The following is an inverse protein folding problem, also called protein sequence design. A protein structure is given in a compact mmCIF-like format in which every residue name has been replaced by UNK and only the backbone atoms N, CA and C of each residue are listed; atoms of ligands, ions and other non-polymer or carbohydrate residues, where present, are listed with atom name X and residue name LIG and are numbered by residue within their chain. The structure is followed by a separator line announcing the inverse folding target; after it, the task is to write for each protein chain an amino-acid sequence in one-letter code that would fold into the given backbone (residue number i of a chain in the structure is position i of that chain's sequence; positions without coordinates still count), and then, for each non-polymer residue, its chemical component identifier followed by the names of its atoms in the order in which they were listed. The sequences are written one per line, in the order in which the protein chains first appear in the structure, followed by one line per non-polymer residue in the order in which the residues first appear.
data_IF_406454820204
#
_entry.id   IF_406454820204
#
_cell.length_a   1.000
_cell.length_b   1.000
_cell.length_c   1.000
_cell.angle_alpha   90.00
_cell.angle_beta   90.00
_cell.angle_gamma   90.00
#
_symmetry.space_group_name_H-M   'P 1'
#
loop_
_entity.id
_entity.type
_entity.pdbx_description
1 polymer ?
#
# COMPACT_ATOMS: atom_id res chain seq x y z
N UNK A 1 -20.74 12.02 -7.22
CA UNK A 1 -20.57 10.49 -6.07
C UNK A 1 -19.87 10.94 -5.28
N UNK A 2 -20.42 9.10 -4.71
CA UNK A 2 -19.84 9.56 -3.06
C UNK A 2 -18.75 8.96 -3.49
N UNK A 3 -17.48 9.60 -2.06
CA UNK A 3 -16.37 9.58 -1.99
C UNK A 3 -16.10 8.44 -1.35
N UNK A 4 -17.05 7.61 -0.64
CA UNK A 4 -16.83 6.40 0.11
C UNK A 4 -16.66 4.89 -1.07
N UNK A 5 -17.36 5.00 -1.99
CA UNK A 5 -17.25 3.78 -2.92
C UNK A 5 -15.78 4.00 -3.59
N UNK A 6 -15.52 5.61 -3.91
CA UNK A 6 -14.18 5.50 -4.79
C UNK A 6 -13.10 5.03 -3.63
N UNK A 7 -12.79 5.43 -2.59
CA UNK A 7 -12.06 4.83 -1.62
C UNK A 7 -12.24 3.69 -1.65
N UNK A 8 -13.07 2.86 -1.30
CA UNK A 8 -13.26 1.14 -1.07
C UNK A 8 -12.48 0.59 -2.46
N UNK A 9 -13.02 0.72 -3.64
CA UNK A 9 -12.41 0.94 -5.04
C UNK A 9 -10.74 0.47 -4.90
N UNK A 10 -10.40 2.21 -4.63
CA UNK A 10 -9.03 2.51 -4.64
C UNK A 10 -7.85 1.55 -3.73
N UNK A 11 -9.24 1.23 -2.62
CA UNK A 11 -8.53 0.14 -1.51
C UNK A 11 -8.21 -1.10 -2.28
N UNK A 12 -9.38 -1.97 -2.77
CA UNK A 12 -9.34 -3.26 -3.06
C UNK A 12 -8.19 -3.14 -4.17
N UNK A 13 -8.65 -2.43 -5.10
CA UNK A 13 -6.84 -2.23 -6.18
C UNK A 13 -5.57 -2.57 -5.55
N UNK A 14 -5.51 -1.25 -4.63
CA UNK A 14 -4.36 -1.34 -3.84
C UNK A 14 -3.49 -2.76 -3.41
N UNK A 15 -4.64 -3.34 -2.73
CA UNK A 15 -4.52 -4.45 -2.02
C UNK A 15 -4.11 -5.47 -3.24
N UNK A 16 -5.46 -5.80 -4.30
CA UNK A 16 -4.71 -6.95 -5.08
C UNK A 16 -3.56 -6.64 -5.69
N UNK A 17 -3.28 -5.34 -6.36
CA UNK A 17 -1.45 -4.90 -7.09
C UNK A 17 -0.92 -5.35 -6.47
N UNK A 18 -0.37 -5.09 -4.93
CA UNK A 18 0.30 -5.18 -3.75
C UNK A 18 0.38 -6.63 -3.43
N UNK A 19 -0.28 -7.94 -3.58
CA UNK A 19 -0.83 -8.59 -3.37
C UNK A 19 0.08 -9.56 -4.26
N UNK A 20 -0.16 -9.38 -6.18
CA UNK A 20 0.52 -9.19 -6.76
C UNK A 20 2.07 -9.81 -7.10
N UNK A 21 2.63 -8.23 -6.58
CA UNK A 21 4.01 -7.65 -6.42
C UNK A 21 4.60 -8.81 -5.55
N UNK A 22 3.74 -8.47 -4.36
CA UNK A 22 4.56 -9.32 -2.96
C UNK A 22 4.31 -10.91 -3.35
N UNK A 23 3.62 -11.13 -4.00
CA UNK A 23 3.73 -12.74 -4.15
C UNK A 23 4.93 -13.47 -5.22
N UNK A 24 5.02 -12.14 -5.94
CA UNK A 24 6.59 -12.43 -7.20
C UNK A 24 7.43 -12.16 -6.10
N UNK A 25 7.57 -11.40 -5.43
CA UNK A 25 8.90 -11.27 -4.72
C UNK A 25 9.21 -11.96 -3.43
N UNK A 26 8.15 -12.91 -2.71
CA UNK A 26 8.15 -13.96 -1.90
C UNK A 26 7.76 -14.83 -2.19
N UNK A 27 8.62 -15.69 -1.79
CA UNK A 27 7.86 -17.86 -2.14
C UNK A 27 7.55 -18.20 -0.81
N UNK A 28 6.30 -16.98 0.07
CA UNK A 28 5.89 -17.48 0.94
C UNK A 28 4.21 -18.36 0.52
N UNK A 29 3.60 -18.32 1.29
CA UNK A 29 1.94 -18.75 1.02
C UNK A 29 1.30 -17.23 0.63
N UNK A 30 0.52 -17.76 -0.24
CA UNK A 30 -0.52 -16.81 -0.81
C UNK A 30 -1.61 -16.34 0.29
N UNK A 31 -1.84 -17.19 1.13
CA UNK A 31 -3.06 -16.50 1.83
C UNK A 31 -2.38 -15.37 2.98
N UNK A 32 -1.40 -15.76 3.27
CA UNK A 32 -0.38 -15.14 4.42
C UNK A 32 -0.20 -14.01 3.69
N UNK A 33 0.60 -13.55 2.92
CA UNK A 33 0.58 -12.27 1.83
C UNK A 33 -0.29 -11.38 2.15
N UNK A 34 -1.68 -11.61 1.37
CA UNK A 34 -2.62 -11.31 1.28
C UNK A 34 -3.27 -10.60 2.50
N UNK A 35 -3.19 -11.46 3.56
CA UNK A 35 -4.58 -11.13 5.16
C UNK A 35 -3.34 -10.02 5.45
N UNK A 36 -1.41 -10.20 5.81
CA UNK A 36 -0.90 -9.05 5.65
C UNK A 36 -1.09 -7.33 4.92
N UNK A 37 -0.72 -7.47 3.56
CA UNK A 37 -1.16 -6.39 2.87
C UNK A 37 -2.61 -6.09 3.00
N UNK A 38 -3.51 -6.55 3.36
CA UNK A 38 -5.22 -6.27 3.48
C UNK A 38 -4.98 -5.39 4.75
N UNK A 39 -4.51 -6.12 5.90
CA UNK A 39 -4.55 -5.75 7.17
C UNK A 39 -3.63 -4.22 7.42
N UNK A 40 -2.65 -4.27 6.52
CA UNK A 40 -1.45 -2.53 6.34
C UNK A 40 -2.70 -1.94 5.88
N UNK A 41 -2.91 -2.13 4.21
CA UNK A 41 -3.94 -1.21 3.71
C UNK A 41 -5.36 -1.23 4.53
N UNK A 42 -5.61 -1.65 5.23
CA UNK A 42 -7.17 -1.10 5.96
C UNK A 42 -6.83 0.10 6.58
N UNK A 43 -5.26 0.10 7.06
CA UNK A 43 -4.85 1.34 7.95
C UNK A 43 -3.95 2.60 7.62
N UNK A 44 -3.34 2.48 6.47
CA UNK A 44 -2.77 3.11 6.52
C UNK A 44 -3.62 3.94 4.75
N UNK A 45 -4.09 3.26 4.29
CA UNK A 45 -5.04 3.71 2.97
C UNK A 45 -5.98 4.55 3.49
N UNK A 46 -7.05 4.53 4.28
CA UNK A 46 -7.57 5.58 5.23
C UNK A 46 -7.26 6.24 6.26
N UNK A 47 -5.81 6.42 6.71
CA UNK A 47 -5.04 7.45 7.46
C UNK A 47 -4.75 8.38 5.83
N UNK A 48 -4.21 7.79 5.43
CA UNK A 48 -3.27 9.09 3.94
C UNK A 48 -4.57 9.65 3.30
N UNK A 49 -5.25 9.58 3.11
CA UNK A 49 -6.83 9.92 3.09
C UNK A 49 -7.58 10.93 3.59
N UNK A 50 -7.44 10.18 5.19
CA UNK A 50 -7.98 11.61 6.15
C UNK A 50 -6.81 12.67 6.32
N UNK A 51 -5.52 12.54 5.84
CA UNK A 51 -4.72 13.43 6.19
C UNK A 51 -4.48 14.18 4.99
N UNK A 52 -4.64 13.52 3.73
CA UNK A 52 -4.49 14.75 2.68
C UNK A 52 -5.65 15.64 2.81
N UNK A 53 -6.88 14.90 2.75
CA UNK A 53 -8.01 15.73 2.45
C UNK A 53 -8.53 16.65 3.65
N UNK A 54 -7.75 16.51 5.20
CA UNK A 54 -8.60 17.13 6.11
C UNK A 54 -7.04 18.24 6.38
N UNK A 55 -6.10 18.00 6.35
CA UNK A 55 -5.08 18.27 6.86
C UNK A 55 -3.99 18.88 5.67
N UNK A 56 -4.54 18.75 3.99
CA UNK A 56 -3.45 19.01 3.21
C UNK A 56 -1.92 18.95 3.00
N UNK A 57 -2.02 17.79 3.52
CA UNK A 57 -0.48 17.33 3.65
C UNK A 57 0.02 16.73 2.02
N UNK A 58 1.22 17.16 1.92
CA UNK A 58 1.62 16.79 0.75
C UNK A 58 1.49 15.12 0.32
N UNK A 59 0.57 14.96 -0.78
CA UNK A 59 0.77 13.09 -1.29
C UNK A 59 1.99 12.92 -1.13
N UNK A 60 3.19 13.43 -1.55
CA UNK A 60 4.75 13.06 -1.95
C UNK A 60 5.44 12.38 -0.17
N UNK A 61 4.95 13.34 0.85
CA UNK A 61 5.14 13.30 2.17
C UNK A 61 4.50 12.26 2.94
N UNK A 62 3.20 11.58 2.41
CA UNK A 62 2.31 10.89 3.03
C UNK A 62 2.69 9.51 2.43
N UNK A 63 2.85 9.05 1.34
CA UNK A 63 3.69 8.06 0.65
C UNK A 63 5.20 7.83 1.32
N UNK A 64 5.88 8.97 1.41
CA UNK A 64 6.83 8.70 1.91
C UNK A 64 6.59 8.38 3.88
N UNK A 65 6.01 8.93 4.39
CA UNK A 65 5.78 8.32 5.85
C UNK A 65 5.17 6.73 6.05
N UNK A 66 4.08 6.33 4.86
CA UNK A 66 3.75 5.03 4.70
C UNK A 66 4.53 4.23 4.71
N UNK A 67 5.38 4.07 3.49
CA UNK A 67 6.99 3.26 3.29
C UNK A 67 7.56 3.27 4.16
N UNK A 68 7.55 4.34 5.66
CA UNK A 68 8.25 4.02 6.39
C UNK A 68 7.96 3.23 7.40
N UNK A 69 6.03 3.84 7.85
CA UNK A 69 5.39 2.91 8.31
C UNK A 69 5.66 1.25 8.34
N UNK A 70 5.13 0.71 6.70
CA UNK A 70 5.13 -0.65 6.51
C UNK A 70 6.55 -1.50 6.48
N UNK A 71 7.73 -0.60 6.45
CA UNK A 71 8.61 -1.65 6.51
C UNK A 71 8.38 -2.46 8.15
N UNK A 72 8.50 -2.32 9.19
CA UNK A 72 8.59 -2.51 10.13
C UNK A 72 6.73 -4.23 10.45
N UNK A 73 6.11 -3.74 9.89
CA UNK A 73 5.19 -4.80 10.03
C UNK A 73 5.56 -5.54 9.05
N UNK A 74 6.19 -5.59 7.50
CA UNK A 74 6.35 -6.10 6.84
C UNK A 74 7.75 -7.13 7.14
N UNK A 75 8.45 -6.32 7.91
CA UNK A 75 9.64 -7.36 8.16
C UNK A 75 9.18 -8.38 9.32
N UNK A 76 8.45 -7.92 10.07
CA UNK A 76 7.66 -8.85 11.29
C UNK A 76 6.95 -9.79 10.53
N UNK A 77 6.07 -9.53 9.81
CA UNK A 77 4.59 -10.43 9.06
C UNK A 77 6.02 -11.94 8.43
N UNK A 78 7.15 -11.42 7.33
CA UNK A 78 7.62 -12.23 6.60
C UNK A 78 9.35 -12.45 7.36
N UNK A 79 9.24 -12.41 8.43
CA UNK A 79 10.56 -12.16 8.98
C UNK A 79 11.98 -12.04 8.22
N UNK A 80 11.80 -10.69 7.21
CA UNK A 80 12.93 -10.45 6.33
C UNK A 80 13.65 -9.62 7.01
N UNK A 81 15.22 -9.58 6.44
CA UNK A 81 16.46 -8.74 6.69
C UNK A 81 15.41 -7.35 6.44
N UNK A 82 15.84 -6.24 7.02
CA UNK A 82 15.75 -4.57 7.04
C UNK A 82 15.77 -4.01 5.65
N UNK A 83 16.67 -4.09 5.04
CA UNK A 83 16.84 -3.57 3.65
C UNK A 83 16.02 -4.66 2.84
N UNK A 84 15.81 -5.59 2.76
CA UNK A 84 14.44 -6.38 1.58
C UNK A 84 13.19 -5.70 2.28
N UNK A 85 12.94 -5.50 3.57
CA UNK A 85 11.61 -4.47 4.14
C UNK A 85 11.66 -3.28 3.66
N UNK A 86 12.51 -2.56 3.49
CA UNK A 86 12.82 -1.38 2.94
C UNK A 86 12.32 -1.63 1.35
N UNK A 87 13.24 -2.16 0.75
CA UNK A 87 13.11 -2.30 -0.55
C UNK A 87 11.30 -2.96 -0.91
N UNK A 88 10.66 -3.98 -0.44
CA UNK A 88 9.67 -4.06 -0.63
C UNK A 88 8.56 -2.94 0.27
N UNK A 89 8.75 -2.18 0.73
CA UNK A 89 7.52 -1.16 0.90
C UNK A 89 7.82 -0.32 -0.29
N UNK A 90 8.64 0.27 -0.30
CA UNK A 90 9.28 1.18 -1.65
C UNK A 90 8.64 0.49 -2.81
N UNK A 91 8.79 -0.89 -3.28
CA UNK A 91 7.81 -1.39 -4.52
C UNK A 91 6.80 -1.44 -4.40
N UNK A 92 6.25 -1.52 -3.21
CA UNK A 92 4.65 -2.22 -3.37
C UNK A 92 4.13 -0.89 -3.38
N UNK A 93 4.47 0.12 -2.52
CA UNK A 93 3.82 1.54 -2.31
C UNK A 93 3.95 2.43 -3.74
N UNK A 94 5.34 2.10 -4.35
CA UNK A 94 5.52 2.76 -5.59
C UNK A 94 4.73 2.30 -6.91
N UNK A 95 4.19 0.93 -6.68
CA UNK A 95 3.51 0.25 -7.69
C UNK A 95 1.81 0.40 -7.57
N UNK A 96 1.84 0.34 -6.59
CA UNK A 96 -0.02 0.86 -6.19
C UNK A 96 -0.03 2.82 -6.63
N UNK A 97 0.90 3.41 -6.29
CA UNK A 97 1.08 4.94 -6.32
C UNK A 97 0.68 5.32 -8.01
N UNK A 98 1.92 4.21 -8.66
CA UNK A 98 1.73 4.26 -10.36
C UNK A 98 0.55 3.45 -11.22
N UNK A 99 -0.21 2.62 -10.25
CA UNK A 99 -1.59 2.18 -11.00
C UNK A 99 -2.97 3.16 -10.64
N UNK A 100 -2.65 3.63 -9.06
CA UNK A 100 -3.71 4.59 -9.14
C UNK A 100 -3.72 5.71 -10.14
N UNK A 101 -2.29 6.44 -10.35
CA UNK A 101 -2.06 7.47 -11.02
C UNK A 101 -2.53 7.10 -12.49
N UNK A 102 -2.18 6.06 -13.02
CA UNK A 102 -2.80 5.40 -14.68
C UNK A 102 -4.51 5.30 -14.94
N UNK A 103 -5.14 5.10 -13.73
CA UNK A 103 -6.66 4.65 -13.76
C UNK A 103 -7.09 6.36 -13.29
N UNK A 104 -6.42 7.43 -12.95
CA UNK A 104 -7.31 8.61 -12.72
C UNK A 104 -6.50 9.39 -13.89
N UNK A 105 -5.64 8.75 -14.94
CA UNK A 105 -5.27 9.47 -16.13
C UNK A 105 -5.77 9.17 -17.35
N UNK A 106 -6.25 7.82 -17.19
CA UNK A 106 -6.57 7.31 -18.67
C UNK A 106 -7.82 7.14 -18.73
N UNK A 107 -8.40 6.68 -17.59
CA UNK A 107 -10.03 6.06 -17.33
C UNK A 107 -10.68 7.61 -17.22
#
# INVERSE_FOLDING_TARGET
MDLIPLFIHALFLTIICECLVLSLLIRKSYLKICVVILLINCVTNPAINYLYLIHDIPLFLLESGVVVCEIYPLKLAFYLAIKDAILYSILLNACSYCMGYFIFTFL
#
